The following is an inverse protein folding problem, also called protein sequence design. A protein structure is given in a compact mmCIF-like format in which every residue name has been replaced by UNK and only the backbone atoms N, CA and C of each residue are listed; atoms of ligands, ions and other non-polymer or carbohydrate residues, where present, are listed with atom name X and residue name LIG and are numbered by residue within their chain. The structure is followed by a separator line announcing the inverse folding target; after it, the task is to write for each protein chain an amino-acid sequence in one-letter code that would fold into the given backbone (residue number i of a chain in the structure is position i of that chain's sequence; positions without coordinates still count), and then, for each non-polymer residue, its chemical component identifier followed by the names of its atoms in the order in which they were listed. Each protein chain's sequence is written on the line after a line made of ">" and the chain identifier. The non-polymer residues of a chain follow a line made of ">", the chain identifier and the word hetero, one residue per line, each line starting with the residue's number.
data_IF_168199504879
#
_entry.id   IF_168199504879
#
_cell.length_a   1.000
_cell.length_b   1.000
_cell.length_c   1.000
_cell.angle_alpha   90.00
_cell.angle_beta   90.00
_cell.angle_gamma   90.00
#
_symmetry.space_group_name_H-M   'P 1'
#
loop_
_entity.id
_entity.type
_entity.pdbx_description
1 polymer ?
#
# COMPACT_ATOMS: atom_id res chain seq x y z
N UNK A 1 22.53 31.74 3.70
CA UNK A 1 21.76 30.69 2.81
C UNK A 1 20.59 31.08 2.14
N UNK A 2 20.65 31.44 1.16
CA UNK A 2 19.23 31.97 -0.09
C UNK A 2 18.23 31.14 -0.28
N UNK A 3 17.18 31.32 -0.90
CA UNK A 3 16.02 30.44 -1.31
C UNK A 3 16.71 29.28 -2.29
N UNK A 4 17.19 29.44 -3.33
CA UNK A 4 17.92 28.85 -4.22
C UNK A 4 19.09 27.90 -3.73
N UNK A 5 19.39 28.11 -2.38
CA UNK A 5 20.71 27.08 -1.82
C UNK A 5 19.71 25.90 -1.11
N UNK A 6 18.90 26.32 -0.16
CA UNK A 6 17.51 25.80 -0.11
C UNK A 6 17.10 24.71 -0.64
N UNK A 7 16.51 25.18 -1.99
CA UNK A 7 15.77 24.41 -2.76
C UNK A 7 16.83 23.40 -3.54
N UNK A 8 18.20 24.07 -3.49
CA UNK A 8 19.22 22.52 -4.53
C UNK A 8 19.46 21.50 -3.11
N UNK A 9 19.55 22.20 -2.17
CA UNK A 9 19.74 21.24 -1.12
C UNK A 9 18.53 20.31 -1.08
N UNK A 10 17.17 20.75 -0.68
CA UNK A 10 15.98 19.71 -0.86
C UNK A 10 16.31 18.81 -1.68
N UNK A 11 16.79 18.83 -3.02
CA UNK A 11 16.22 18.50 -4.16
C UNK A 11 17.44 17.49 -3.82
N UNK A 12 18.77 17.54 -3.20
CA UNK A 12 19.90 17.01 -3.12
C UNK A 12 19.59 15.70 -2.11
N UNK A 13 18.83 15.89 -1.02
CA UNK A 13 18.49 15.02 -0.22
C UNK A 13 17.50 14.21 -0.57
N UNK A 14 16.20 14.82 -1.41
CA UNK A 14 15.21 13.53 -1.92
C UNK A 14 15.81 13.06 -2.78
N UNK A 15 16.83 13.29 -3.58
CA UNK A 15 17.74 12.21 -4.77
C UNK A 15 18.28 10.88 -3.75
N UNK A 16 19.19 11.49 -2.61
CA UNK A 16 20.11 10.95 -2.22
C UNK A 16 19.19 10.11 -0.97
N UNK A 17 17.48 10.14 -0.70
CA UNK A 17 16.69 9.16 0.22
C UNK A 17 16.26 8.63 -1.16
N UNK A 18 15.48 9.00 -1.92
CA UNK A 18 15.24 7.73 -3.22
C UNK A 18 16.35 6.74 -3.45
N UNK A 19 17.81 6.95 -3.57
CA UNK A 19 18.29 6.05 -3.80
C UNK A 19 18.88 5.15 -2.32
N UNK A 20 18.65 5.81 -1.24
CA UNK A 20 18.84 4.86 -0.01
C UNK A 20 17.38 3.75 -0.11
N UNK A 21 16.17 4.46 -0.48
CA UNK A 21 14.80 3.58 -0.53
C UNK A 21 14.83 2.51 -1.46
N UNK A 22 16.02 2.44 -2.79
CA UNK A 22 15.93 1.58 -3.25
C UNK A 22 17.12 0.85 -3.07
N UNK A 23 17.24 0.75 -1.74
CA UNK A 23 18.58 0.33 -1.09
C UNK A 23 18.01 -0.99 -0.02
N UNK A 24 16.35 -0.58 0.53
CA UNK A 24 15.53 -1.03 1.66
C UNK A 24 15.29 -2.62 0.78
N UNK A 25 15.08 -3.58 1.60
CA UNK A 25 14.46 -5.00 1.73
C UNK A 25 12.96 -4.78 1.75
N UNK A 26 12.49 -4.59 0.68
CA UNK A 26 10.91 -4.98 0.52
C UNK A 26 10.22 -5.80 1.18
N UNK A 27 10.87 -6.98 1.00
CA UNK A 27 10.66 -8.27 1.96
C UNK A 27 10.86 -8.49 3.45
N UNK A 28 12.03 -7.49 4.04
CA UNK A 28 11.88 -7.28 5.49
C UNK A 28 11.29 -5.96 5.87
N UNK A 29 11.12 -5.29 5.17
CA UNK A 29 10.89 -3.47 5.06
C UNK A 29 9.72 -3.07 4.65
N UNK A 30 8.16 -3.89 4.11
CA UNK A 30 7.41 -3.33 2.93
C UNK A 30 6.55 -1.94 3.20
N UNK A 31 6.36 -1.78 3.92
CA UNK A 31 5.52 -0.30 4.55
C UNK A 31 6.46 0.72 3.99
N UNK A 32 7.88 0.54 5.08
CA UNK A 32 8.99 1.59 4.81
C UNK A 32 9.40 1.96 3.45
N UNK A 33 9.78 0.32 2.64
CA UNK A 33 10.28 0.65 1.12
C UNK A 33 8.57 1.13 0.78
N UNK A 34 7.60 0.85 0.91
CA UNK A 34 6.05 1.51 -0.08
C UNK A 34 6.01 3.23 0.07
N UNK A 35 6.54 3.67 1.72
CA UNK A 35 6.65 4.85 1.99
C UNK A 35 7.49 5.82 1.03
N UNK A 36 8.57 5.34 1.04
CA UNK A 36 9.85 5.79 0.02
C UNK A 36 9.53 5.84 -1.79
N UNK A 37 9.28 4.56 -1.77
CA UNK A 37 8.86 4.28 -3.59
C UNK A 37 7.28 5.41 -3.69
N UNK A 38 7.00 5.86 -2.78
CA UNK A 38 5.48 6.61 -3.27
C UNK A 38 6.02 7.97 -2.57
N UNK A 39 6.78 8.13 -2.26
CA UNK A 39 7.43 9.51 -1.41
C UNK A 39 5.84 9.95 -0.60
N UNK A 40 5.38 8.80 0.42
CA UNK A 40 4.07 9.51 1.05
C UNK A 40 4.91 9.95 2.53
N UNK A 41 4.10 10.95 2.91
CA UNK A 41 3.94 11.48 4.18
C UNK A 41 3.18 10.45 5.52
N UNK A 42 3.40 11.06 6.41
CA UNK A 42 2.32 10.29 7.48
C UNK A 42 0.79 10.26 6.96
N UNK A 43 0.74 11.82 6.52
CA UNK A 43 -0.64 11.48 6.38
C UNK A 43 -1.26 10.90 5.03
N UNK A 44 -0.30 10.34 4.27
CA UNK A 44 -1.05 9.68 3.23
C UNK A 44 -1.28 8.19 3.60
N UNK A 45 0.21 7.88 4.39
CA UNK A 45 -0.55 6.05 4.81
C UNK A 45 -1.55 6.17 5.86
N UNK A 46 -1.90 7.32 6.46
CA UNK A 46 -3.03 7.33 7.28
C UNK A 46 -4.36 6.93 6.26
N UNK A 47 -4.34 7.81 5.67
CA UNK A 47 -5.16 7.64 4.95
C UNK A 47 -5.27 6.12 3.80
N UNK A 48 -4.98 5.40 3.65
CA UNK A 48 -4.56 4.05 3.65
C UNK A 48 -5.07 3.27 4.95
N UNK A 49 -4.67 3.84 6.06
CA UNK A 49 -5.07 3.01 7.01
C UNK A 49 -6.70 3.23 7.33
N UNK A 50 -7.45 4.50 7.13
CA UNK A 50 -8.49 4.92 6.83
C UNK A 50 -9.65 3.93 6.25
N UNK A 51 -9.09 3.56 4.98
CA UNK A 51 -9.81 2.83 3.93
C UNK A 51 -9.79 1.10 4.50
N UNK A 52 -8.79 0.93 4.72
CA UNK A 52 -8.44 -0.89 5.94
C UNK A 52 -9.49 -0.49 7.15
N UNK A 53 -9.18 0.48 7.76
CA UNK A 53 -10.64 0.30 8.68
C UNK A 53 -11.55 0.39 8.25
N UNK A 54 -12.28 1.32 7.45
CA UNK A 54 -13.66 1.18 6.49
C UNK A 54 -13.83 -0.03 6.43
N UNK A 55 -13.09 -0.71 5.33
CA UNK A 55 -13.27 -2.75 5.22
C UNK A 55 -13.24 -3.27 6.47
N UNK A 56 -12.50 -3.26 6.86
CA UNK A 56 -12.82 -4.07 7.96
C UNK A 56 -13.73 -3.95 9.46
N UNK A 57 -14.58 -2.57 8.61
CA UNK A 57 -15.66 -2.62 9.79
C UNK A 57 -16.62 -3.13 8.63
N UNK A 58 -16.87 -2.71 7.16
CA UNK A 58 -17.71 -3.74 6.52
C UNK A 58 -17.51 -5.33 6.34
N UNK A 59 -16.46 -5.85 6.61
CA UNK A 59 -16.51 -7.00 6.90
C UNK A 59 -17.08 -7.70 8.29
N UNK A 60 -16.55 -6.91 9.20
CA UNK A 60 -17.56 -7.74 10.52
C UNK A 60 -18.89 -7.33 10.50
N UNK A 61 -19.55 -6.48 9.57
CA UNK A 61 -21.12 -6.10 9.45
C UNK A 61 -21.57 -7.21 8.29
N UNK A 62 -21.02 -8.54 8.21
CA UNK A 62 -20.71 -9.15 6.71
C UNK A 62 -21.46 -8.06 5.50
N UNK A 63 -21.08 -7.34 5.58
CA UNK A 63 -21.39 -6.33 3.92
C UNK A 63 -20.33 -7.37 2.64
N UNK A 64 -20.97 -7.67 1.41
CA UNK A 64 -20.58 -8.08 0.29
C UNK A 64 -19.71 -7.07 -0.01
N UNK A 65 -18.31 -7.42 0.10
CA UNK A 65 -17.50 -6.76 -0.67
C UNK A 65 -16.97 -7.02 -2.15
N UNK A 66 -16.71 -5.90 -2.87
CA UNK A 66 -16.21 -5.91 -4.12
C UNK A 66 -14.77 -5.35 -4.84
N UNK A 67 -14.21 -6.26 -5.22
CA UNK A 67 -12.63 -5.40 -5.86
C UNK A 67 -13.03 -3.80 -5.97
N UNK A 68 -13.62 -3.80 -6.97
CA UNK A 68 -14.51 -2.21 -7.83
C UNK A 68 -14.85 -1.59 -6.83
N UNK A 69 -15.32 -1.64 -6.00
CA UNK A 69 -15.17 -0.82 -4.73
C UNK A 69 -14.21 -0.17 -3.73
N UNK A 70 -13.22 -1.46 -3.17
CA UNK A 70 -12.17 -1.24 -2.75
C UNK A 70 -11.09 -0.04 -3.63
N UNK A 71 -11.08 -0.67 -4.88
CA UNK A 71 -10.21 -0.04 -6.02
C UNK A 71 -11.29 1.34 -6.17
N UNK A 72 -12.20 1.78 -6.34
CA UNK A 72 -12.35 3.44 -5.81
C UNK A 72 -12.14 3.94 -4.73
N UNK A 73 -12.05 3.81 -3.77
CA UNK A 73 -11.60 3.83 -2.28
C UNK A 73 -10.08 4.77 -2.64
N UNK A 74 -9.69 3.57 -3.09
CA UNK A 74 -8.17 4.10 -3.18
C UNK A 74 -8.12 5.10 -4.39
N UNK A 75 -8.39 4.88 -5.69
CA UNK A 75 -8.69 6.31 -6.12
C UNK A 75 -9.17 7.40 -5.64
N UNK A 76 -9.97 7.46 -4.86
CA UNK A 76 -10.17 8.46 -4.54
C UNK A 76 -9.20 9.34 -3.66
N UNK A 77 -7.95 8.47 -3.17
CA UNK A 77 -6.46 9.30 -2.62
C UNK A 77 -5.50 9.23 -3.67
N UNK A 78 -5.69 9.22 -4.98
CA UNK A 78 -5.03 9.19 -6.33
C UNK A 78 -3.98 8.23 -6.65
N UNK A 79 -4.75 7.03 -6.01
CA UNK A 79 -3.89 5.55 -5.66
C UNK A 79 -4.66 4.82 -7.15
N UNK A 80 -3.43 4.71 -7.94
CA UNK A 80 -3.79 3.77 -9.17
C UNK A 80 -3.89 2.54 -8.88
N UNK A 81 -4.36 1.57 -9.89
CA UNK A 81 -3.80 -0.02 -9.62
C UNK A 81 -2.58 -0.60 -9.38
N UNK A 82 -1.92 -0.21 -10.20
CA UNK A 82 -0.17 -0.65 -9.98
C UNK A 82 0.27 -0.34 -7.95
N UNK A 83 -0.10 0.64 -7.84
CA UNK A 83 -0.07 1.27 -6.51
C UNK A 83 -0.67 0.47 -5.50
N UNK A 84 -2.11 0.55 -6.10
CA UNK A 84 -3.11 -0.33 -4.84
C UNK A 84 -2.31 -2.11 -4.52
N UNK A 85 -1.82 -2.20 -5.99
CA UNK A 85 -0.93 -3.59 -6.06
C UNK A 85 -0.13 -4.01 -4.64
N UNK A 86 1.03 -2.64 -4.82
CA UNK A 86 1.62 -2.86 -3.94
C UNK A 86 1.43 -2.26 -2.26
N UNK A 87 0.62 -1.50 -2.52
CA UNK A 87 0.16 -1.64 -0.92
C UNK A 87 -0.43 -2.85 -0.63
N UNK A 88 -1.29 -3.71 -0.87
CA UNK A 88 -1.96 -5.01 -0.65
C UNK A 88 -0.78 -5.82 -0.28
N UNK A 89 -0.02 -5.63 -1.45
CA UNK A 89 1.40 -7.15 -0.59
C UNK A 89 2.19 -6.42 0.22
N UNK A 90 2.51 -4.93 0.57
CA UNK A 90 2.97 -4.96 1.58
C UNK A 90 2.48 -5.13 2.91
N UNK A 91 1.16 -4.63 2.86
CA UNK A 91 0.35 -4.72 4.01
C UNK A 91 0.25 -5.99 4.61
N UNK A 92 -0.20 -6.80 3.53
CA UNK A 92 -0.25 -8.49 4.12
C UNK A 92 1.27 -8.99 4.56
N UNK A 93 2.20 -8.61 4.23
CA UNK A 93 3.44 -9.32 4.18
C UNK A 93 3.53 -8.87 5.42
N UNK A 94 3.60 -7.07 6.03
CA UNK A 94 3.65 -6.73 7.24
C UNK A 94 2.79 -7.31 8.02
N UNK A 95 1.91 -8.22 8.16
CA UNK A 95 1.12 -8.73 8.82
C UNK A 95 -0.45 -7.52 9.05
N UNK A 96 -0.32 -6.99 8.68
CA UNK A 96 -1.13 -5.88 9.03
C UNK A 96 -2.60 -5.85 8.34
N UNK A 97 -3.48 -5.48 8.47
CA UNK A 97 -4.96 -5.94 7.68
C UNK A 97 -5.50 -6.90 7.21
N UNK A 98 -4.78 -8.00 7.05
CA UNK A 98 -4.90 -9.71 6.84
C UNK A 98 -6.37 -10.22 6.25
N UNK A 99 -6.87 -9.83 6.97
CA UNK A 99 -8.34 -10.22 6.53
C UNK A 99 -8.89 -8.99 5.62
N UNK A 100 -8.96 -8.12 5.37
CA UNK A 100 -8.92 -7.40 4.33
C UNK A 100 -8.17 -7.45 3.24
N UNK A 101 -6.94 -7.80 3.19
CA UNK A 101 -6.12 -7.71 1.97
C UNK A 101 -6.71 -9.54 1.27
N UNK A 102 -6.99 -10.42 2.14
CA UNK A 102 -7.80 -11.90 1.84
C UNK A 102 -8.84 -11.33 1.12
N UNK A 103 -10.13 -11.09 2.03
CA UNK A 103 -11.01 -10.54 1.35
C UNK A 103 -11.14 -9.74 0.07
N UNK A 104 -10.15 -8.77 -0.28
CA UNK A 104 -9.90 -8.47 -1.55
C UNK A 104 -9.43 -9.40 -2.96
N UNK A 105 -8.84 -10.03 -1.76
CA UNK A 105 -8.22 -11.15 -3.12
C UNK A 105 -9.30 -12.19 -3.50
N UNK A 106 -10.29 -13.01 -2.23
CA UNK A 106 -11.36 -13.52 -2.72
C UNK A 106 -12.43 -12.93 -3.32
N UNK A 107 -12.13 -11.48 -3.33
CA UNK A 107 -13.52 -10.85 -4.26
C UNK A 107 -13.41 -10.74 -5.82
N UNK A 108 -12.00 -11.28 -6.11
CA UNK A 108 -12.02 -11.92 -7.46
C UNK A 108 -12.48 -13.33 -8.38
N UNK A 109 -13.06 -13.61 -7.27
CA UNK A 109 -14.09 -15.37 -7.59
C UNK A 109 -12.96 -16.01 -7.79
N UNK A 110 -11.63 -16.43 -6.99
CA UNK A 110 -10.96 -17.54 -7.42
C UNK A 110 -9.97 -16.79 -8.82
N UNK A 111 -10.40 -16.35 -9.46
CA UNK A 111 -9.13 -15.70 -10.59
C UNK A 111 -8.53 -14.51 -10.41
N UNK A 112 -7.84 -14.12 -9.02
CA UNK A 112 -7.20 -13.08 -8.86
C UNK A 112 -5.77 -12.98 -9.54
N UNK A 113 -5.31 -11.52 -9.70
CA UNK A 113 -3.70 -11.71 -10.61
C UNK A 113 -2.57 -12.42 -9.29
N UNK A 114 -1.88 -12.99 -10.63
CA UNK A 114 -0.91 -13.81 -10.08
C UNK A 114 0.05 -13.39 -8.80
N UNK A 115 0.03 -12.49 -8.50
CA UNK A 115 0.96 -11.76 -7.49
C UNK A 115 -0.17 -12.05 -6.10
N UNK A 116 -1.17 -11.95 -6.69
CA UNK A 116 -1.96 -12.35 -4.98
C UNK A 116 -2.13 -13.95 -4.46
N UNK A 117 -1.17 -14.52 -5.57
CA UNK A 117 -1.85 -16.38 -5.08
C UNK A 117 -1.21 -16.86 -4.34
N UNK A 118 -0.67 -16.07 -3.18
CA UNK A 118 0.22 -16.25 -2.20
C UNK A 118 -1.04 -16.09 -0.84
N UNK A 119 -1.02 -14.47 -0.97
CA UNK A 119 -2.53 -13.69 -0.14
C UNK A 119 -3.78 -15.36 -0.31
N UNK A 120 -3.97 -15.66 -0.98
CA UNK A 120 -5.24 -16.91 -1.88
C UNK A 120 -5.21 -18.28 -1.40
N UNK A 121 -3.28 -18.58 -0.94
CA UNK A 121 -3.18 -19.52 -0.25
C UNK A 121 -2.89 -19.47 1.44
N UNK A 122 -3.03 -17.80 1.69
CA UNK A 122 -2.80 -17.81 3.21
C UNK A 122 -1.14 -17.97 3.53
N UNK A 123 -0.29 -17.96 2.43
CA UNK A 123 1.48 -17.93 2.43
C UNK A 123 2.05 -16.83 3.57
N UNK A 124 2.64 -16.90 4.56
CA UNK A 124 3.17 -15.49 4.86
C UNK A 124 5.15 -15.86 4.26
N UNK A 125 5.97 -14.87 4.11
CA UNK A 125 6.70 -14.85 3.52
C UNK A 125 7.86 -14.91 4.74
#
# INVERSE_FOLDING_TARGET
>A
MNNHEIEDAIRKLRYQIKILGEAIDFRQKPIESLILEMDWDEGDISKVHDVFEKWDNALHKKVKLTSGAFENDFKALNIDYQTLKSVILAFYRNGQWMEVCKAYVDSFNGSPPLEYHRIMRGEMD
#
